data_IF_335297671172
#
_entry.id   IF_335297671172
#
_cell.length_a   1.000
_cell.length_b   1.000
_cell.length_c   1.000
_cell.angle_alpha   90.00
_cell.angle_beta   90.00
_cell.angle_gamma   90.00
#
_symmetry.space_group_name_H-M   'P 1'
#
loop_
_entity.id
_entity.type
_entity.pdbx_description
1 polymer ?
#
# COMPACT_ATOMS: atom_id res chain seq x y z
N UNK A 1 6.72 7.38 -13.30
CA UNK A 1 7.63 6.63 -12.52
C UNK A 1 7.68 6.90 -11.25
N UNK A 2 8.85 6.53 -10.83
CA UNK A 2 9.60 6.96 -9.52
C UNK A 2 11.23 7.17 -9.14
N UNK A 3 12.23 8.19 -8.71
CA UNK A 3 13.16 8.22 -8.78
C UNK A 3 14.21 7.79 -7.60
N UNK A 4 15.31 8.00 -7.48
CA UNK A 4 16.09 7.43 -6.35
C UNK A 4 15.47 7.86 -5.10
N UNK A 5 14.79 8.99 -4.58
CA UNK A 5 14.53 9.67 -3.51
C UNK A 5 12.82 9.27 -3.47
N UNK A 6 12.47 7.67 -4.07
CA UNK A 6 10.81 7.31 -3.56
C UNK A 6 9.82 8.26 -4.41
N UNK A 7 10.42 9.47 -5.11
CA UNK A 7 9.24 10.32 -5.64
C UNK A 7 8.36 10.13 -6.83
N UNK A 8 7.23 10.51 -7.04
CA UNK A 8 6.50 10.12 -8.10
C UNK A 8 6.77 11.32 -9.50
N UNK A 9 6.87 10.57 -10.65
CA UNK A 9 7.35 11.67 -11.75
C UNK A 9 6.02 11.08 -12.81
N UNK A 10 5.18 12.16 -13.11
CA UNK A 10 4.28 11.78 -14.22
C UNK A 10 5.06 12.17 -15.83
N UNK A 11 4.38 11.72 -16.82
CA UNK A 11 4.81 12.38 -18.03
C UNK A 11 3.46 13.07 -18.68
N UNK A 12 3.42 14.14 -19.12
CA UNK A 12 2.50 15.27 -19.46
C UNK A 12 2.58 14.92 -21.08
N UNK A 13 1.67 13.80 -21.31
CA UNK A 13 0.93 13.66 -22.78
C UNK A 13 1.23 14.35 -23.35
N UNK A 14 0.69 15.69 -23.25
CA UNK A 14 0.60 16.94 -24.21
C UNK A 14 1.96 17.29 -24.48
N UNK A 15 2.89 17.39 -23.54
CA UNK A 15 4.58 18.21 -23.81
C UNK A 15 5.55 16.74 -24.30
N UNK A 16 5.21 15.60 -23.86
CA UNK A 16 6.45 14.25 -23.69
C UNK A 16 7.34 14.96 -22.56
N UNK A 17 7.15 15.65 -21.16
CA UNK A 17 7.95 16.23 -20.32
C UNK A 17 7.43 16.06 -19.26
N UNK A 18 8.34 15.67 -18.28
CA UNK A 18 7.95 14.87 -17.04
C UNK A 18 7.83 15.89 -15.99
N UNK A 19 6.97 16.32 -15.28
CA UNK A 19 6.57 16.82 -13.76
C UNK A 19 6.78 16.10 -12.43
N UNK A 20 6.76 16.85 -11.71
CA UNK A 20 6.79 16.09 -10.38
C UNK A 20 5.24 15.79 -10.11
N UNK A 21 5.12 14.59 -9.33
CA UNK A 21 3.78 14.04 -9.20
C UNK A 21 3.04 14.81 -7.81
N UNK A 22 1.46 15.72 -7.88
CA UNK A 22 1.31 16.32 -6.91
C UNK A 22 1.95 18.04 -7.15
N UNK A 23 2.99 18.24 -8.36
CA UNK A 23 3.16 19.88 -8.71
C UNK A 23 3.71 20.49 -7.51
N UNK A 24 4.26 19.62 -6.61
CA UNK A 24 5.28 20.28 -5.33
C UNK A 24 6.73 20.40 -6.10
N UNK A 25 7.06 21.72 -5.98
CA UNK A 25 8.54 22.00 -6.74
C UNK A 25 9.78 20.82 -5.61
N UNK A 26 10.30 19.94 -6.68
CA UNK A 26 11.47 19.22 -6.34
C UNK A 26 12.70 19.74 -6.63
N UNK A 27 13.53 20.64 -6.92
CA UNK A 27 14.27 21.90 -7.21
C UNK A 27 14.85 21.30 -8.94
N UNK A 28 13.68 21.18 -9.58
CA UNK A 28 13.79 21.17 -11.13
C UNK A 28 12.69 21.88 -11.64
N UNK A 29 13.26 22.38 -13.20
CA UNK A 29 11.84 23.12 -14.02
C UNK A 29 10.55 22.76 -13.62
N UNK A 30 9.34 22.99 -13.77
CA UNK A 30 8.26 22.34 -13.45
C UNK A 30 7.94 21.16 -14.89
N UNK A 31 8.81 21.15 -15.86
CA UNK A 31 8.61 20.05 -16.61
C UNK A 31 10.10 19.72 -17.07
N UNK A 32 10.46 18.61 -17.39
CA UNK A 32 12.22 18.01 -17.85
C UNK A 32 11.66 17.17 -18.40
N UNK A 33 12.81 17.08 -19.28
CA UNK A 33 13.28 16.02 -20.19
C UNK A 33 13.60 14.38 -19.69
N UNK A 34 13.18 13.25 -20.05
CA UNK A 34 13.50 11.94 -19.46
C UNK A 34 15.19 11.97 -19.25
N UNK A 35 15.77 12.60 -20.16
CA UNK A 35 17.52 12.69 -20.27
C UNK A 35 17.94 13.70 -18.49
N UNK A 36 17.18 14.90 -18.73
CA UNK A 36 17.61 15.51 -17.64
C UNK A 36 17.03 15.32 -15.97
N UNK A 37 15.71 14.37 -16.31
CA UNK A 37 15.12 13.59 -14.94
C UNK A 37 16.28 12.51 -14.85
N UNK A 38 16.75 11.34 -15.59
CA UNK A 38 18.04 10.76 -15.23
C UNK A 38 18.46 10.82 -14.68
N UNK A 39 19.53 12.48 -15.35
CA UNK A 39 20.81 12.57 -14.85
C UNK A 39 20.95 13.64 -13.48
N UNK A 40 19.59 13.58 -13.21
CA UNK A 40 19.99 14.28 -11.47
C UNK A 40 18.94 13.86 -10.62
N UNK A 41 17.50 12.74 -10.75
CA UNK A 41 17.18 12.27 -10.04
C UNK A 41 17.51 10.44 -9.93
N UNK A 42 18.22 10.31 -11.16
CA UNK A 42 18.29 8.38 -11.30
C UNK A 42 19.15 8.17 -10.05
N UNK A 43 18.49 6.53 -10.34
CA UNK A 43 18.01 5.95 -11.16
C UNK A 43 15.92 6.30 -11.32
N UNK A 44 16.07 5.88 -12.12
CA UNK A 44 14.43 6.11 -12.71
C UNK A 44 13.72 5.03 -12.84
N UNK A 45 13.05 4.51 -12.34
CA UNK A 45 11.99 3.42 -11.99
C UNK A 45 10.95 3.49 -12.79
N UNK A 46 10.43 2.46 -13.64
CA UNK A 46 8.85 2.37 -14.47
C UNK A 46 8.24 2.16 -13.01
N UNK A 47 6.88 2.67 -12.94
CA UNK A 47 5.83 2.20 -11.97
C UNK A 47 4.80 1.08 -13.04
N UNK A 48 5.24 -0.31 -12.26
CA UNK A 48 4.50 -1.26 -13.05
C UNK A 48 3.47 -2.42 -12.12
N UNK A 49 2.30 -2.94 -13.04
CA UNK A 49 1.83 -3.73 -12.29
C UNK A 49 2.32 -4.68 -11.24
N UNK A 50 2.24 -5.07 -10.05
CA UNK A 50 2.15 -6.05 -9.13
C UNK A 50 2.19 -7.52 -10.27
N UNK A 51 3.48 -8.52 -10.12
CA UNK A 51 2.78 -9.49 -10.91
C UNK A 51 2.07 -10.78 -10.39
N UNK A 52 1.40 -11.26 -11.22
CA UNK A 52 0.26 -12.42 -10.66
C UNK A 52 0.78 -13.40 -9.67
N UNK A 53 2.22 -13.98 -9.78
CA UNK A 53 2.74 -14.77 -8.76
C UNK A 53 2.86 -14.02 -7.46
N UNK A 54 3.41 -12.77 -7.26
CA UNK A 54 2.69 -12.59 -5.77
C UNK A 54 1.47 -11.92 -5.32
N UNK A 55 0.95 -10.97 -6.67
CA UNK A 55 -1.04 -11.51 -5.66
C UNK A 55 -1.61 -12.49 -5.61
N UNK A 56 -1.06 -13.64 -5.80
CA UNK A 56 -1.38 -14.79 -5.65
C UNK A 56 -1.31 -15.27 -4.51
N UNK A 57 0.57 -15.19 -3.86
CA UNK A 57 0.89 -15.11 -2.76
C UNK A 57 0.13 -14.53 -1.39
N UNK A 58 -0.05 -13.42 -1.87
CA UNK A 58 -0.95 -12.37 -0.79
C UNK A 58 -2.21 -13.07 -0.91
N UNK A 59 -3.44 -12.77 -2.20
CA UNK A 59 -4.24 -13.54 -1.41
C UNK A 59 -4.31 -15.56 -0.83
N UNK A 60 -3.37 -16.29 -1.13
CA UNK A 60 -3.06 -17.32 -0.41
C UNK A 60 -2.82 -16.87 1.26
N UNK A 61 -1.56 -16.26 1.69
CA UNK A 61 -1.25 -15.87 2.86
C UNK A 61 -2.52 -15.20 3.61
N UNK A 62 -3.37 -14.40 2.90
CA UNK A 62 -4.78 -13.55 3.35
C UNK A 62 -6.17 -15.18 3.91
N UNK A 63 -6.37 -15.82 2.62
CA UNK A 63 -7.32 -16.64 3.13
C UNK A 63 -6.41 -18.23 4.11
N UNK A 64 -4.99 -18.00 4.37
CA UNK A 64 -4.29 -18.81 5.79
C UNK A 64 -4.69 -18.17 7.33
N UNK A 65 -5.02 -16.93 6.87
CA UNK A 65 -4.91 -15.68 8.42
C UNK A 65 -6.24 -15.78 8.50
N UNK A 66 -6.99 -15.60 7.83
CA UNK A 66 -8.74 -15.54 7.85
C UNK A 66 -8.85 -14.57 9.08
N UNK A 67 -9.70 -14.23 9.94
CA UNK A 67 -10.03 -13.24 11.02
C UNK A 67 -8.66 -12.39 10.83
N UNK A 68 -7.12 -13.26 10.91
CA UNK A 68 -6.27 -12.41 11.29
C UNK A 68 -5.36 -11.26 10.07
N UNK A 69 -6.09 -11.36 8.81
CA UNK A 69 -5.58 -10.83 7.96
C UNK A 69 -5.46 -9.36 7.56
N UNK A 70 -5.86 -8.71 8.47
CA UNK A 70 -6.48 -7.54 8.22
C UNK A 70 -5.14 -6.61 9.05
N UNK A 71 -5.33 -7.00 9.93
CA UNK A 71 -4.12 -7.13 11.37
C UNK A 71 -2.54 -7.41 10.57
N UNK A 72 -2.34 -8.29 10.24
CA UNK A 72 -1.56 -9.17 9.54
C UNK A 72 -0.72 -8.23 8.74
N UNK A 73 -1.42 -7.61 7.57
CA UNK A 73 -1.18 -6.83 6.35
C UNK A 73 -0.56 -5.63 7.70
N UNK A 74 -1.01 -4.76 8.42
CA UNK A 74 -1.20 -3.93 8.84
C UNK A 74 0.27 -4.19 9.45
N UNK A 75 1.02 -4.57 10.52
CA UNK A 75 2.01 -5.18 11.05
C UNK A 75 3.11 -5.67 9.93
N UNK A 76 3.18 -6.31 8.65
CA UNK A 76 4.08 -6.12 7.60
C UNK A 76 4.33 -4.74 7.07
N UNK A 77 2.46 -4.16 6.88
CA UNK A 77 3.72 -2.72 6.65
C UNK A 77 4.61 -2.00 7.36
N UNK A 78 4.10 -2.04 8.21
CA UNK A 78 4.66 -1.15 9.64
C UNK A 78 6.04 -2.00 9.60
N UNK A 79 6.61 -3.29 9.33
CA UNK A 79 8.04 -4.04 9.30
C UNK A 79 8.45 -3.20 8.35
N UNK A 80 7.88 -3.52 7.10
CA UNK A 80 8.32 -2.74 5.45
C UNK A 80 8.93 -1.46 6.03
N UNK A 81 8.07 -0.54 6.66
CA UNK A 81 8.60 1.07 7.07
C UNK A 81 9.31 0.74 7.62
N UNK A 82 9.81 0.17 9.12
CA UNK A 82 10.63 0.60 9.79
C UNK A 82 12.26 -0.07 9.12
N UNK A 83 11.91 -1.02 8.38
CA UNK A 83 13.00 -1.74 7.71
C UNK A 83 13.90 -0.16 6.89
N UNK A 84 12.70 0.30 5.82
CA UNK A 84 13.06 2.00 5.18
C UNK A 84 13.81 2.54 6.14
N UNK A 85 13.65 3.14 7.33
CA UNK A 85 13.59 3.96 7.75
C UNK A 85 14.97 3.98 9.03
N UNK A 86 15.26 2.42 9.54
CA UNK A 86 16.18 2.24 9.81
C UNK A 86 17.60 2.09 9.25
N UNK A 87 17.67 2.02 7.69
CA UNK A 87 18.72 2.43 6.59
C UNK A 87 19.27 3.23 6.67
N UNK A 88 19.01 4.28 7.84
CA UNK A 88 19.64 5.71 8.25
C UNK A 88 18.81 6.44 7.33
N UNK A 89 17.39 6.65 6.68
CA UNK A 89 16.54 7.44 6.22
C UNK A 89 15.35 8.30 6.69
N UNK A 90 15.60 9.40 6.40
CA UNK A 90 14.16 10.19 6.91
C UNK A 90 12.88 9.76 7.41
N UNK A 91 11.95 9.83 8.51
CA UNK A 91 11.27 9.42 8.45
C UNK A 91 9.61 9.35 6.82
N UNK A 92 10.53 11.15 6.56
CA UNK A 92 9.75 11.45 5.17
C UNK A 92 9.88 10.12 3.75
N UNK A 93 10.87 10.14 4.00
CA UNK A 93 11.88 9.24 2.97
C UNK A 93 11.62 7.87 3.33
N UNK A 94 11.62 7.04 4.17
CA UNK A 94 10.87 5.55 4.49
C UNK A 94 8.89 5.34 4.41
N UNK A 95 8.34 6.66 4.61
CA UNK A 95 7.35 6.91 3.93
C UNK A 95 7.13 7.07 2.37
N UNK A 96 7.79 7.64 1.69
CA UNK A 96 7.66 7.62 0.26
C UNK A 96 8.57 6.29 -0.53
N UNK A 97 8.87 5.20 0.40
CA UNK A 97 9.22 4.14 -0.24
C UNK A 97 7.79 2.81 -0.14
N UNK A 98 6.82 3.60 0.23
CA UNK A 98 5.63 2.85 0.16
C UNK A 98 4.74 3.57 -0.46
N UNK A 99 4.55 4.62 -0.77
CA UNK A 99 3.70 5.80 -1.63
C UNK A 99 4.23 6.28 -2.94
N UNK A 100 5.21 6.01 -3.77
CA UNK A 100 5.84 6.57 -4.59
C UNK A 100 4.96 6.08 -5.73
N UNK A 101 4.62 7.01 -6.60
CA UNK A 101 4.06 7.02 -7.89
C UNK A 101 2.51 6.83 -8.06
N UNK A 102 2.07 7.42 -6.85
CA UNK A 102 0.47 7.65 -6.64
C UNK A 102 0.60 8.14 -5.33
N UNK A 103 1.30 9.24 -4.87
CA UNK A 103 1.42 9.82 -4.08
C UNK A 103 -0.08 10.41 -2.67
N UNK A 104 -0.68 10.79 -4.51
CA UNK A 104 -1.74 11.73 -4.18
C UNK A 104 -3.27 10.89 -4.06
N UNK A 105 -3.02 9.66 -4.38
CA UNK A 105 -4.28 8.61 -4.04
C UNK A 105 -4.88 8.62 -3.05
N UNK A 106 -5.93 8.27 -2.67
CA UNK A 106 -6.74 8.40 -1.30
C UNK A 106 -6.22 7.23 -0.97
N UNK A 107 -5.57 6.18 -1.41
CA UNK A 107 -5.13 4.83 -0.57
C UNK A 107 -3.81 5.10 -0.37
N UNK A 108 -2.88 5.64 -0.95
CA UNK A 108 -1.75 6.32 -0.59
C UNK A 108 -1.58 7.56 0.77
N UNK A 109 -3.07 8.00 0.49
CA UNK A 109 -3.04 9.13 2.04
C UNK A 109 -3.61 8.62 3.29
N UNK A 110 -4.42 7.21 3.03
CA UNK A 110 -5.21 6.36 4.21
C UNK A 110 -3.49 5.26 4.51
N UNK A 111 -3.00 4.90 3.73
CA UNK A 111 -1.42 4.09 4.05
C UNK A 111 -0.66 4.91 5.11
N UNK A 112 -0.15 6.21 4.58
CA UNK A 112 0.53 7.82 5.39
C UNK A 112 0.15 6.96 6.90
N UNK A 113 -1.80 7.93 6.96
CA UNK A 113 -2.05 7.72 8.17
C UNK A 113 -1.79 6.63 9.15
N UNK A 114 -1.78 5.59 8.63
CA UNK A 114 -1.51 4.34 8.85
C UNK A 114 -0.02 4.03 9.65
N UNK A 115 0.69 4.48 8.67
CA UNK A 115 2.06 4.26 9.26
C UNK A 115 2.76 4.95 9.74
N UNK A 116 4.19 4.16 11.17
CA UNK A 116 4.31 5.17 12.41
C UNK A 116 3.58 5.33 13.11
N UNK A 117 1.98 5.25 12.97
CA UNK A 117 1.42 4.33 14.51
C UNK A 117 1.30 3.47 14.93
N UNK A 118 0.93 3.11 16.06
CA UNK A 118 1.31 1.59 16.86
C UNK A 118 -0.09 1.10 16.24
N UNK A 119 0.10 -0.78 15.86
CA UNK A 119 -0.77 -1.36 15.24
C UNK A 119 -1.99 -1.38 16.57
N UNK A 120 -2.87 -1.53 16.25
CA UNK A 120 -4.22 -1.84 17.26
C UNK A 120 -4.07 -3.24 18.13
N UNK A 121 -4.44 -3.33 18.69
CA UNK A 121 -4.62 -4.70 19.43
C UNK A 121 -5.00 -5.92 19.52
N UNK A 122 -4.77 -6.98 19.05
CA UNK A 122 -5.41 -7.89 18.12
C UNK A 122 -4.78 -9.17 17.78
N UNK A 123 -5.01 -10.02 17.45
CA UNK A 123 -4.47 -11.24 17.06
C UNK A 123 -3.85 -11.34 15.72
N UNK A 124 -2.31 -11.70 15.20
CA UNK A 124 -1.63 -11.93 14.16
C UNK A 124 -1.07 -13.29 13.36
N UNK A 125 -1.09 -12.93 12.15
CA UNK A 125 -0.50 -14.63 12.15
C UNK A 125 0.83 -14.56 11.38
N UNK A 126 1.89 -15.12 12.18
CA UNK A 126 3.38 -14.45 11.65
C UNK A 126 4.17 -15.13 10.51
N UNK A 127 3.16 -16.40 10.14
CA UNK A 127 3.37 -16.90 9.07
C UNK A 127 3.10 -15.96 7.82
N UNK A 128 1.87 -15.49 7.23
CA UNK A 128 1.51 -14.45 7.02
C UNK A 128 1.61 -13.52 6.80
N UNK A 129 2.00 -12.88 7.64
CA UNK A 129 3.21 -11.28 7.94
C UNK A 129 4.43 -11.43 7.17
N UNK A 130 5.47 -12.41 7.54
CA UNK A 130 6.92 -13.15 6.91
C UNK A 130 6.37 -13.34 5.02
N UNK A 131 5.34 -13.49 4.78
CA UNK A 131 4.63 -13.69 3.10
C UNK A 131 4.44 -12.16 2.74
N UNK A 132 3.95 -11.69 3.39
CA UNK A 132 3.39 -9.98 2.93
C UNK A 132 4.69 -8.99 3.20
N UNK A 133 5.46 -9.26 4.06
CA UNK A 133 6.82 -8.71 3.71
C UNK A 133 7.85 -9.15 2.84
N UNK A 134 8.28 -10.50 2.90
CA UNK A 134 8.81 -10.88 1.45
C UNK A 134 8.29 -10.81 0.08
N UNK A 135 7.35 -10.44 -0.43
CA UNK A 135 6.30 -9.64 -1.01
C UNK A 135 6.62 -8.32 -1.73
N UNK A 136 6.41 -7.30 -0.31
CA UNK A 136 6.37 -5.68 -0.32
C UNK A 136 7.81 -5.87 -0.45
N UNK A 137 8.79 -5.95 -0.11
CA UNK A 137 10.27 -5.54 0.14
C UNK A 137 10.68 -5.81 -1.44
N UNK A 138 10.78 -6.69 -1.79
CA UNK A 138 11.28 -6.07 -3.51
C UNK A 138 10.52 -5.56 -4.44
N UNK A 139 9.45 -5.25 -4.01
CA UNK A 139 8.61 -4.05 -5.15
C UNK A 139 9.14 -2.89 -4.55
N UNK A 140 9.62 -2.52 -3.74
CA UNK A 140 10.08 -1.02 -3.04
C UNK A 140 11.24 -1.14 -3.54
N UNK A 141 12.14 -2.16 -3.26
CA UNK A 141 14.06 -2.32 -3.30
C UNK A 141 14.20 -2.50 -4.74
N UNK A 142 13.40 -2.84 -5.06
CA UNK A 142 14.23 -3.10 -6.89
C UNK A 142 14.79 -2.15 -7.55
N UNK A 143 16.34 -2.21 -7.90
CA UNK A 143 16.31 -0.77 -8.66
C UNK A 143 15.90 -0.66 -10.10
N UNK A 144 15.22 -1.69 -11.14
CA UNK A 144 14.81 -1.58 -12.20
C UNK A 144 13.19 -0.98 -12.22
N UNK A 145 12.66 -1.24 -11.23
CA UNK A 145 11.08 -1.43 -11.37
C UNK A 145 10.44 -0.88 -10.28
N UNK A 146 9.48 -0.21 -9.82
CA UNK A 146 8.61 -0.15 -8.89
C UNK A 146 7.24 -0.51 -8.91
N UNK A 147 6.64 -1.18 -7.82
CA UNK A 147 4.93 -1.73 -7.63
C UNK A 147 4.98 -0.66 -6.75
N UNK A 148 3.39 -0.01 -7.10
CA UNK A 148 2.70 0.83 -6.18
C UNK A 148 1.80 -0.46 -5.39
N UNK A 149 1.99 -0.03 -4.01
CA UNK A 149 1.75 -0.16 -2.75
C UNK A 149 0.45 -0.65 -2.56
N UNK A 150 0.18 0.91 -2.55
CA UNK A 150 -1.61 1.37 -1.62
C UNK A 150 -2.41 0.96 -2.23
N UNK A 151 -2.58 1.18 -3.46
CA UNK A 151 -3.68 0.93 -4.59
C UNK A 151 -3.74 -0.41 -4.78
N UNK A 152 -2.66 -1.05 -5.11
CA UNK A 152 -2.44 -2.78 -5.17
C UNK A 152 -2.60 -3.79 -4.31
N UNK A 153 -2.41 -2.97 -3.01
CA UNK A 153 -2.51 -4.07 -1.82
C UNK A 153 -4.15 -3.88 -1.21
N UNK A 154 -5.25 -2.37 -1.78
CA UNK A 154 -6.41 -2.67 -1.38
C UNK A 154 -6.99 -3.11 -2.49
N UNK A 155 -6.66 -3.54 -3.89
CA UNK A 155 -7.37 -4.03 -4.41
C UNK A 155 -7.31 -5.69 -4.72
N UNK A 156 -6.33 -5.99 -4.18
CA UNK A 156 -5.90 -7.42 -3.66
C UNK A 156 -6.50 -8.13 -2.60
N UNK A 157 -6.79 -7.08 -1.76
CA UNK A 157 -7.29 -7.41 -0.86
C UNK A 157 -8.85 -7.08 -0.52
N UNK A 158 -9.58 -6.49 -1.72
CA UNK A 158 -10.51 -6.19 -1.96
C UNK A 158 -11.38 -7.47 -2.81
N UNK A 159 -10.48 -7.99 -3.58
CA UNK A 159 -10.36 -9.13 -4.22
C UNK A 159 -10.78 -10.53 -3.19
N UNK A 160 -10.02 -10.89 -2.23
CA UNK A 160 -10.01 -11.62 -0.16
C UNK A 160 -11.41 -11.45 -0.08
N UNK A 161 -11.65 -10.23 0.06
CA UNK A 161 -13.06 -9.86 0.87
C UNK A 161 -13.96 -10.22 -0.16
N UNK A 162 -14.12 -10.35 -1.25
CA UNK A 162 -15.33 -10.22 -2.28
C UNK A 162 -15.63 -11.99 -2.43
N UNK A 163 -14.62 -12.88 -2.09
CA UNK A 163 -14.48 -14.16 -2.37
C UNK A 163 -15.58 -14.64 -1.88
N UNK A 164 -16.38 -15.76 -2.66
CA UNK A 164 -17.54 -16.77 -2.30
C UNK A 164 -16.81 -17.45 -1.11
N UNK A 165 -17.39 -17.82 -0.20
CA UNK A 165 -16.94 -18.49 0.84
C UNK A 165 -18.69 -18.94 1.33
N UNK A 166 -19.11 -20.45 1.07
CA UNK A 166 -20.78 -21.09 1.54
C UNK A 166 -21.95 -20.04 0.90
N UNK A 167 -21.88 -19.69 -0.61
CA UNK A 167 -22.83 -18.27 -0.86
C UNK A 167 -22.96 -16.88 -0.63
N UNK A 168 -22.12 -16.55 0.15
CA UNK A 168 -21.48 -15.44 0.41
C UNK A 168 -20.40 -14.81 0.85
N UNK A 169 -20.52 -13.41 0.54
CA UNK A 169 -18.93 -12.58 0.30
C UNK A 169 -18.21 -12.85 1.85
N UNK A 170 -16.78 -13.30 1.69
CA UNK A 170 -16.76 -13.38 3.01
C UNK A 170 -16.37 -12.24 3.75
N UNK A 171 -16.74 -11.23 3.45
CA UNK A 171 -16.96 -9.87 3.78
C UNK A 171 -15.43 -9.39 5.03
N UNK A 172 -15.82 -8.18 5.71
CA UNK A 172 -14.48 -7.70 6.79
C UNK A 172 -14.44 -8.80 7.86
N UNK A 173 -15.89 -9.45 8.20
CA UNK A 173 -15.62 -10.05 9.31
C UNK A 173 -14.91 -11.41 9.09
N UNK A 174 -14.95 -12.04 8.07
CA UNK A 174 -13.88 -12.96 7.36
C UNK A 174 -12.65 -12.65 7.53
N UNK A 175 -12.05 -10.99 7.52
CA UNK A 175 -10.57 -10.82 7.48
C UNK A 175 -10.29 -10.26 9.10
N UNK A 176 -10.86 -9.52 9.48
CA UNK A 176 -11.08 -9.36 10.88
C UNK A 176 -10.88 -10.13 11.91
N UNK A 177 -10.58 -10.16 13.33
CA UNK A 177 -10.65 -10.61 13.94
C UNK A 177 -11.88 -9.55 14.77
N UNK A 178 -12.18 -9.91 15.94
CA UNK A 178 -13.11 -8.82 16.78
C UNK A 178 -12.70 -7.74 17.41
N UNK A 179 -11.21 -7.32 17.42
CA UNK A 179 -11.15 -6.24 18.12
C UNK A 179 -10.82 -5.21 17.12
N UNK A 180 -10.88 -5.86 15.73
CA UNK A 180 -11.64 -4.85 14.58
C UNK A 180 -12.64 -5.07 14.12
N UNK A 181 -13.63 -5.20 14.68
CA UNK A 181 -14.73 -5.23 14.00
C UNK A 181 -15.48 -4.04 14.40
N UNK A 182 -16.43 -3.16 13.73
CA UNK A 182 -17.12 -2.02 14.05
C UNK A 182 -17.87 -2.49 15.35
N UNK A 183 -17.69 -0.71 16.48
CA UNK A 183 -18.41 -0.96 17.49
C UNK A 183 -17.40 -1.47 18.99
N UNK A 184 -15.86 -2.13 18.28
CA UNK A 184 -15.08 -2.78 19.53
C UNK A 184 -14.33 -1.23 19.27
N UNK A 185 -13.57 -1.14 20.73
CA UNK A 185 -12.90 -0.56 21.19
C UNK A 185 -11.93 -0.40 20.64
N UNK A 186 -10.77 -0.94 19.99
CA UNK A 186 -9.88 -1.02 19.25
C UNK A 186 -9.89 -0.98 17.70
N UNK A 187 -11.12 -0.88 17.37
CA UNK A 187 -11.79 -0.45 15.98
C UNK A 187 -12.18 0.78 16.13
N UNK A 188 -13.19 1.84 16.96
CA UNK A 188 -13.17 2.66 17.05
C UNK A 188 -11.95 3.62 17.69
N UNK A 189 -10.99 3.18 17.56
CA UNK A 189 -9.60 4.31 17.61
C UNK A 189 -9.23 4.47 15.85
N UNK A 190 -8.50 6.28 15.82
CA UNK A 190 -7.94 6.24 14.28
C UNK A 190 -7.87 5.19 13.40
N UNK A 191 -7.17 4.27 13.99
CA UNK A 191 -6.38 2.96 13.18
C UNK A 191 -7.19 2.29 12.71
N UNK A 192 -7.95 1.68 13.59
CA UNK A 192 -9.12 0.42 13.22
C UNK A 192 -9.79 1.02 12.01
N UNK A 193 -10.81 2.35 12.32
CA UNK A 193 -11.77 2.95 11.07
C UNK A 193 -10.58 3.17 9.79
N UNK A 194 -9.49 3.77 10.04
CA UNK A 194 -8.57 4.12 8.98
C UNK A 194 -8.41 2.57 8.02
N UNK A 195 -7.81 1.17 8.60
CA UNK A 195 -7.63 0.11 7.90
C UNK A 195 -8.97 -0.47 6.93
N UNK A 196 -10.17 -0.34 8.11
CA UNK A 196 -11.37 -0.58 7.18
C UNK A 196 -11.98 0.38 6.19
N UNK A 197 -11.60 1.41 6.27
CA UNK A 197 -11.86 2.23 5.07
C UNK A 197 -10.70 1.99 4.06
N UNK A 198 -9.84 1.89 4.12
CA UNK A 198 -8.84 1.86 3.32
C UNK A 198 -9.26 -0.05 2.31
N UNK A 199 -9.27 -1.05 2.87
CA UNK A 199 -8.84 -2.57 2.61
C UNK A 199 -10.46 -2.41 2.19
N UNK A 200 -11.73 -1.98 2.86
CA UNK A 200 -13.19 -2.54 2.65
C UNK A 200 -13.46 -1.59 1.24
N UNK A 201 -12.94 -0.66 0.83
CA UNK A 201 -13.89 0.59 -0.23
C UNK A 201 -13.75 0.01 -1.12
N UNK A 202 -13.27 -0.80 -1.81
CA UNK A 202 -12.60 -1.11 -3.09
C UNK A 202 -13.31 -2.30 -3.45
N UNK A 203 -14.16 -3.08 -2.09
CA UNK A 203 -14.81 -4.53 -2.66
C UNK A 203 -16.07 -4.00 -2.66
N UNK A 204 -16.99 -4.37 -4.36
CA UNK A 204 -18.06 -4.53 -4.56
C UNK A 204 -19.09 -4.45 -3.89
N UNK A 205 -19.08 -5.51 -3.32
CA UNK A 205 -20.53 -5.38 -2.03
C UNK A 205 -20.68 -4.30 -0.65
N UNK A 206 -19.66 -4.04 -0.12
CA UNK A 206 -19.15 -3.24 -0.05
C UNK A 206 -20.19 -1.76 0.18
N UNK A 207 -19.85 -1.46 -1.41
CA UNK A 207 -20.76 -0.09 -1.76
C UNK A 207 -22.24 -0.34 -1.72
N UNK A 208 -22.83 -1.87 -1.42
CA UNK A 208 -24.17 -2.29 -1.71
C UNK A 208 -24.69 -2.47 -0.43
N UNK A 209 -24.26 -2.16 1.14
CA UNK A 209 -24.66 -2.59 2.19
C UNK A 209 -24.24 -1.46 3.10
N UNK A 210 -24.18 -0.26 2.30
CA UNK A 210 -24.07 1.26 2.65
C UNK A 210 -25.39 2.38 1.72
N UNK A 211 -26.46 1.66 1.06
CA UNK A 211 -27.09 2.41 0.97
C UNK A 211 -29.14 2.37 1.05
#
# INVERSE_FOLDING_TARGET
MVDAQNQGWRLATTTGRYAADFGVPRGLRAAVSYSELAATRGPIRPVVPAPDADRDALLRAFRAAGPRAALSLLVALQQVFRAAADGGTEYDSARRTLIAGSEESWEAAHLTMLLGRTAPGGSIDSPTVGTIVGVLCPWVTRPDVYVEVAQTLSAVFASFLDEDVDGRPRGWSGAADASLQPGSAAFETNGGRLLYSWLAARSRRSRLAGG
#
